data_IF_900830352822
#
_entry.id   IF_900830352822
#
_cell.length_a   1.000
_cell.length_b   1.000
_cell.length_c   1.000
_cell.angle_alpha   90.00
_cell.angle_beta   90.00
_cell.angle_gamma   90.00
#
_symmetry.space_group_name_H-M   'P 1'
#
loop_
_entity.id
_entity.type
_entity.pdbx_description
1 polymer ?
#
# COMPACT_ATOMS: atom_id res chain seq x y z
N UNK A 1 19.94 26.58 -31.25
CA UNK A 1 18.43 26.75 -32.03
C UNK A 1 18.06 24.41 -32.32
N UNK A 2 19.41 24.18 -32.27
CA UNK A 2 19.10 22.46 -32.62
C UNK A 2 18.59 21.81 -30.79
N UNK A 3 19.36 22.35 -29.98
CA UNK A 3 18.81 21.80 -28.65
C UNK A 3 17.76 21.78 -28.27
N UNK A 4 17.06 23.29 -28.65
CA UNK A 4 15.49 23.89 -28.03
C UNK A 4 14.72 22.85 -29.40
N UNK A 5 15.10 22.38 -30.85
CA UNK A 5 13.94 20.94 -31.41
C UNK A 5 14.58 20.44 -30.78
N UNK A 6 15.50 19.58 -30.34
CA UNK A 6 15.69 18.08 -29.90
C UNK A 6 14.66 18.26 -28.23
N UNK A 7 14.66 19.36 -27.81
CA UNK A 7 13.69 19.02 -25.85
C UNK A 7 12.42 18.92 -26.74
N UNK A 8 11.87 20.13 -27.74
CA UNK A 8 10.67 19.53 -28.04
C UNK A 8 9.50 18.71 -29.03
N UNK A 9 10.86 17.90 -29.67
CA UNK A 9 10.49 16.24 -29.86
C UNK A 9 10.21 15.45 -28.62
N UNK A 10 11.56 15.38 -27.64
CA UNK A 10 11.32 14.97 -26.76
C UNK A 10 9.97 15.01 -26.05
N UNK A 11 9.70 15.66 -26.25
CA UNK A 11 8.51 15.89 -25.00
C UNK A 11 7.45 15.62 -26.06
N UNK A 12 7.10 16.01 -27.30
CA UNK A 12 6.22 15.22 -27.98
C UNK A 12 5.94 13.91 -28.13
N UNK A 13 7.03 13.30 -28.07
CA UNK A 13 7.18 12.21 -28.00
C UNK A 13 6.44 11.49 -26.62
N UNK A 14 6.81 11.99 -25.27
CA UNK A 14 6.71 11.49 -24.16
C UNK A 14 5.11 11.74 -24.57
N UNK A 15 4.99 12.78 -24.45
CA UNK A 15 3.11 13.02 -24.50
C UNK A 15 2.24 11.95 -25.21
N UNK A 16 3.22 11.77 -27.02
CA UNK A 16 2.38 10.41 -27.55
C UNK A 16 2.65 9.11 -26.56
N UNK A 17 3.68 8.69 -26.43
CA UNK A 17 3.42 7.42 -25.10
C UNK A 17 2.74 7.79 -24.15
N UNK A 18 2.38 8.67 -23.24
CA UNK A 18 2.35 8.66 -22.28
C UNK A 18 0.13 8.18 -23.01
N UNK A 19 0.00 8.83 -23.43
CA UNK A 19 -1.39 8.58 -24.62
C UNK A 19 -1.62 7.37 -25.33
N UNK A 20 -0.69 6.62 -25.40
CA UNK A 20 -1.05 5.26 -25.63
C UNK A 20 -1.05 4.44 -24.51
N UNK A 21 0.03 4.43 -23.53
CA UNK A 21 0.20 3.99 -22.40
C UNK A 21 -1.23 4.14 -21.27
N UNK A 22 -1.66 5.23 -21.73
CA UNK A 22 -3.16 5.61 -20.60
C UNK A 22 -4.46 4.99 -21.87
N UNK A 23 -4.54 5.13 -22.93
CA UNK A 23 -5.45 4.22 -23.99
C UNK A 23 -5.00 2.65 -23.87
N UNK A 24 -4.21 1.84 -24.13
CA UNK A 24 -3.77 0.13 -23.24
C UNK A 24 -4.20 -0.07 -22.07
N UNK A 25 -4.01 0.52 -20.89
CA UNK A 25 -4.73 0.68 -19.40
C UNK A 25 -5.81 0.49 -19.47
N UNK A 26 -6.57 1.66 -20.14
CA UNK A 26 -7.91 1.85 -20.48
C UNK A 26 -8.75 0.64 -21.17
N UNK A 27 -7.93 0.05 -22.51
CA UNK A 27 -8.76 -0.64 -23.07
C UNK A 27 -8.85 -2.44 -22.03
N UNK A 28 -7.66 -2.43 -21.56
CA UNK A 28 -7.53 -3.75 -20.35
C UNK A 28 -8.59 -3.79 -19.42
N UNK A 29 -8.69 -2.98 -18.80
CA UNK A 29 -9.26 -2.62 -17.84
C UNK A 29 -10.94 -2.98 -18.45
N UNK A 30 -11.09 -2.09 -19.38
CA UNK A 30 -12.73 -2.25 -19.59
C UNK A 30 -13.21 -3.46 -20.44
N UNK A 31 -12.16 -4.02 -20.95
CA UNK A 31 -12.05 -5.73 -21.14
C UNK A 31 -12.50 -6.97 -20.00
N UNK A 32 -11.36 -6.67 -18.96
CA UNK A 32 -11.58 -7.45 -17.93
C UNK A 32 -13.07 -6.68 -16.60
N UNK A 33 -13.37 -5.84 -16.89
CA UNK A 33 -14.77 -5.15 -16.02
C UNK A 33 -15.36 -3.74 -16.93
N UNK A 34 -16.32 -4.34 -17.63
CA UNK A 34 -16.86 -3.56 -18.71
C UNK A 34 -17.86 -2.39 -18.68
N UNK A 35 -18.29 -3.12 -17.12
CA UNK A 35 -18.93 -1.76 -15.97
C UNK A 35 -18.50 -0.59 -15.54
N UNK A 36 -17.33 -0.88 -15.39
CA UNK A 36 -16.03 0.45 -14.90
C UNK A 36 -16.08 1.52 -15.76
N UNK A 37 -16.01 2.89 -15.26
CA UNK A 37 -15.93 3.58 -15.76
C UNK A 37 -14.63 4.36 -15.57
N UNK A 38 -13.39 4.29 -16.96
CA UNK A 38 -12.41 4.65 -16.77
C UNK A 38 -11.88 6.15 -17.60
N UNK A 39 -11.27 7.60 -16.69
CA UNK A 39 -11.24 8.06 -16.89
C UNK A 39 -9.62 8.29 -16.83
N UNK A 40 -9.00 8.94 -17.91
CA UNK A 40 -8.00 9.07 -17.92
C UNK A 40 -7.03 10.58 -18.17
N UNK A 41 -5.98 10.68 -17.45
CA UNK A 41 -5.54 12.06 -17.17
C UNK A 41 -4.27 12.27 -17.31
N UNK A 42 -3.49 13.00 -18.00
CA UNK A 42 -2.31 12.92 -18.31
C UNK A 42 -2.19 14.58 -17.80
N UNK A 43 -0.86 14.96 -17.29
CA UNK A 43 -0.40 16.00 -16.89
C UNK A 43 0.74 16.10 -17.11
N UNK A 44 1.98 17.53 -16.84
CA UNK A 44 2.70 17.97 -16.69
C UNK A 44 2.94 18.41 -14.73
N UNK A 45 4.34 18.39 -14.51
CA UNK A 45 4.03 19.48 -13.35
C UNK A 45 4.30 17.75 -11.73
N UNK A 46 4.37 17.93 -10.69
CA UNK A 46 4.60 17.72 -9.71
C UNK A 46 3.29 16.16 -9.56
N UNK A 47 3.91 14.94 -9.03
CA UNK A 47 2.82 14.33 -9.06
C UNK A 47 2.08 14.48 -8.04
N UNK A 48 3.20 14.81 -7.26
CA UNK A 48 2.35 15.15 -5.67
C UNK A 48 0.78 16.19 -5.50
N UNK A 49 0.99 17.11 -6.16
CA UNK A 49 0.36 17.79 -6.53
C UNK A 49 -0.68 17.58 -7.35
N UNK A 50 -0.64 16.95 -8.45
CA UNK A 50 -1.90 16.68 -9.05
C UNK A 50 -2.24 14.99 -8.43
N UNK A 51 -1.80 14.81 -7.42
CA UNK A 51 -2.64 13.73 -6.44
C UNK A 51 -3.16 14.06 -5.66
N UNK A 52 -2.82 15.71 -5.00
CA UNK A 52 -3.87 16.41 -4.09
C UNK A 52 -5.48 17.22 -4.54
N UNK A 53 -5.28 17.49 -6.21
CA UNK A 53 -6.13 17.97 -6.24
C UNK A 53 -6.95 17.20 -6.64
N UNK A 54 -6.92 15.58 -6.75
CA UNK A 54 -7.65 14.66 -7.12
C UNK A 54 -8.46 13.98 -5.78
N UNK A 55 -7.46 14.18 -4.78
CA UNK A 55 -7.80 13.32 -3.44
C UNK A 55 -8.93 13.24 -3.18
N UNK A 56 -9.79 14.24 -3.10
CA UNK A 56 -11.11 15.01 -2.40
C UNK A 56 -12.40 13.42 -3.19
N UNK A 57 -11.65 13.03 -4.15
CA UNK A 57 -12.63 12.50 -5.44
C UNK A 57 -11.87 10.81 -5.37
N UNK A 58 -10.75 10.49 -4.54
CA UNK A 58 -10.38 9.36 -4.60
C UNK A 58 -10.70 8.50 -2.80
N UNK A 59 -11.34 7.52 -3.25
CA UNK A 59 -11.13 6.31 -1.87
C UNK A 59 -10.18 5.55 -1.70
N UNK A 60 -9.13 5.23 -2.96
CA UNK A 60 -8.01 4.88 -2.75
C UNK A 60 -6.87 5.11 -4.12
N UNK A 61 -5.57 4.87 -3.49
CA UNK A 61 -4.88 5.73 -4.51
C UNK A 61 -3.76 4.10 -4.39
N UNK A 62 -3.68 3.85 -6.04
CA UNK A 62 -3.10 2.87 -6.37
C UNK A 62 -1.99 3.03 -7.28
N UNK A 63 -0.68 2.66 -6.85
CA UNK A 63 0.65 2.63 -7.55
C UNK A 63 1.43 1.70 -7.47
N UNK A 64 2.29 1.38 -8.59
CA UNK A 64 3.25 0.38 -8.81
C UNK A 64 4.60 0.32 -7.93
N UNK A 65 5.35 -0.71 -7.57
CA UNK A 65 6.67 0.03 -7.19
C UNK A 65 7.52 -0.05 -8.36
N UNK A 66 8.25 0.81 -8.73
CA UNK A 66 8.79 0.81 -9.72
C UNK A 66 9.90 -0.29 -9.43
N UNK A 67 10.64 -0.48 -10.79
CA UNK A 67 11.68 -1.16 -10.96
C UNK A 67 13.01 -0.91 -10.37
N UNK A 68 13.67 -1.17 -9.41
CA UNK A 68 15.11 -0.62 -9.15
C UNK A 68 16.04 -0.65 -9.93
N UNK A 69 16.30 0.80 -10.51
CA UNK A 69 17.58 0.45 -11.36
C UNK A 69 19.00 0.03 -10.45
N UNK A 70 19.58 -0.88 -10.56
CA UNK A 70 20.46 -1.69 -10.04
C UNK A 70 21.43 -0.75 -9.54
N UNK A 71 21.88 0.50 -9.45
CA UNK A 71 22.79 1.12 -9.25
C UNK A 71 22.43 1.97 -8.02
N UNK A 72 21.39 1.98 -7.65
CA UNK A 72 20.81 2.67 -6.67
C UNK A 72 19.54 1.56 -5.55
N UNK A 73 20.41 0.66 -4.85
CA UNK A 73 19.64 -0.17 -4.02
C UNK A 73 19.18 -0.07 -3.06
N UNK A 74 19.20 1.36 -2.71
CA UNK A 74 18.44 1.74 -1.23
C UNK A 74 17.01 3.02 -1.43
N UNK A 75 17.09 3.32 -2.59
CA UNK A 75 15.52 4.39 -2.48
C UNK A 75 14.75 3.62 -3.22
N UNK A 76 13.37 3.98 -2.39
CA UNK A 76 11.89 4.01 -2.99
C UNK A 76 11.92 5.33 -3.75
N UNK A 77 11.55 5.12 -5.11
CA UNK A 77 11.91 6.41 -5.98
C UNK A 77 10.81 7.08 -5.16
N UNK A 78 11.56 8.67 -4.62
CA UNK A 78 11.59 9.51 -4.57
C UNK A 78 10.10 10.06 -4.15
N UNK A 79 9.00 9.20 -5.14
CA UNK A 79 7.68 9.97 -5.83
C UNK A 79 7.17 9.28 -4.78
N UNK A 80 7.35 7.71 -4.70
CA UNK A 80 6.18 7.27 -3.71
C UNK A 80 6.63 7.12 -2.18
N UNK A 81 7.45 7.48 -1.91
CA UNK A 81 7.55 8.28 -0.47
C UNK A 81 7.32 9.83 -0.49
N UNK A 82 6.90 10.56 -1.29
CA UNK A 82 6.36 11.91 -0.90
C UNK A 82 5.05 11.73 -0.88
N UNK A 83 4.21 10.74 -2.09
CA UNK A 83 2.69 10.33 -2.18
C UNK A 83 1.85 9.70 -1.02
N UNK A 84 3.34 8.86 -0.39
CA UNK A 84 2.77 8.43 1.05
C UNK A 84 2.75 9.18 2.11
N UNK A 85 3.84 9.61 2.23
CA UNK A 85 3.82 11.15 3.30
C UNK A 85 2.82 12.35 3.01
N UNK A 86 2.07 12.73 1.97
CA UNK A 86 1.27 13.89 1.52
C UNK A 86 -0.37 13.16 1.27
N UNK A 87 -0.42 12.22 0.43
CA UNK A 87 -1.75 11.67 0.42
C UNK A 87 -2.30 11.19 1.95
N UNK A 88 -3.47 11.52 1.58
CA UNK A 88 -4.08 11.14 2.99
C UNK A 88 -5.17 9.86 3.18
N UNK A 89 -5.45 9.92 1.66
CA UNK A 89 -6.43 8.61 1.00
C UNK A 89 -5.74 7.09 1.47
N UNK A 90 -6.31 5.88 1.96
CA UNK A 90 -5.03 4.23 1.33
C UNK A 90 -4.42 4.75 0.40
N UNK A 91 -3.50 4.20 0.35
CA UNK A 91 -2.37 3.55 -0.89
C UNK A 91 -2.40 2.19 -0.84
N UNK A 92 -2.59 1.71 -2.03
CA UNK A 92 -2.23 0.28 -2.37
C UNK A 92 -1.28 0.26 -3.07
N UNK A 93 -0.06 -0.42 -2.49
CA UNK A 93 1.36 -0.65 -3.35
C UNK A 93 1.21 -1.93 -4.23
N UNK A 94 0.90 -1.57 -5.39
CA UNK A 94 1.02 -3.26 -6.09
C UNK A 94 2.67 -3.42 -6.36
N UNK A 95 2.23 -4.83 -7.10
CA UNK A 95 3.68 -5.40 -7.31
C UNK A 95 4.05 -5.55 -8.97
N UNK A 96 4.61 -6.03 -9.86
CA UNK A 96 4.88 -6.14 -10.90
C UNK A 96 4.02 -7.22 -11.26
N UNK A 97 3.93 -8.58 -10.70
CA UNK A 97 2.41 -9.33 -10.74
C UNK A 97 1.52 -9.36 -9.88
N UNK A 98 0.65 -8.94 -10.55
CA UNK A 98 -0.46 -8.99 -9.24
C UNK A 98 -1.77 -10.11 -9.57
N UNK A 99 -1.75 -10.96 -8.31
CA UNK A 99 -2.96 -11.66 -8.23
C UNK A 99 -4.27 -11.14 -7.08
N UNK A 100 -5.16 -11.81 -7.19
CA UNK A 100 -5.99 -11.16 -6.09
C UNK A 100 -5.81 -11.69 -5.02
N UNK A 101 -5.83 -11.42 -3.94
CA UNK A 101 -5.35 -11.69 -2.80
C UNK A 101 -6.57 -12.39 -2.50
N UNK A 102 -6.35 -13.82 -1.58
CA UNK A 102 -7.06 -14.68 -0.80
C UNK A 102 -7.06 -14.22 0.78
N UNK A 103 -5.98 -13.70 1.43
CA UNK A 103 -5.77 -13.78 2.54
C UNK A 103 -5.02 -12.37 3.16
N UNK A 104 -4.98 -11.81 4.15
CA UNK A 104 -4.43 -10.47 4.28
C UNK A 104 -3.98 -10.77 5.59
N UNK A 105 -3.03 -9.81 5.74
CA UNK A 105 -2.44 -9.67 7.14
C UNK A 105 -2.63 -8.10 7.83
N UNK A 106 -3.43 -7.64 8.51
CA UNK A 106 -3.27 -6.45 9.90
C UNK A 106 -1.92 -6.77 10.05
N UNK A 107 -0.97 -5.94 10.07
CA UNK A 107 -0.06 -5.56 11.18
C UNK A 107 -0.28 -4.65 12.29
N UNK A 108 -0.42 -4.96 13.71
CA UNK A 108 -1.11 -3.75 14.70
C UNK A 108 0.00 -4.43 15.73
N UNK A 109 0.01 -2.57 15.81
CA UNK A 109 0.98 -2.36 17.43
C UNK A 109 -0.19 -2.12 18.68
N UNK A 110 -1.06 -1.90 18.09
CA UNK A 110 -2.06 -1.37 19.65
C UNK A 110 -1.99 0.32 19.37
N UNK A 111 -1.12 1.09 18.39
CA UNK A 111 -0.84 2.67 18.20
C UNK A 111 -2.62 3.20 18.31
N UNK A 112 -2.46 4.57 18.33
CA UNK A 112 -3.70 5.40 17.35
C UNK A 112 -3.96 5.16 16.01
N UNK A 113 -2.36 4.79 15.42
CA UNK A 113 -2.75 4.40 13.54
C UNK A 113 -3.08 3.73 13.37
N UNK A 114 -2.96 2.41 14.28
CA UNK A 114 -3.41 0.50 14.00
C UNK A 114 -4.82 0.83 14.29
N UNK A 115 -4.86 1.23 15.17
CA UNK A 115 -6.71 1.31 15.63
C UNK A 115 -7.77 2.11 14.29
N UNK A 116 -7.07 3.49 13.98
CA UNK A 116 -7.34 3.89 13.11
C UNK A 116 -7.80 3.16 11.44
N UNK A 117 -6.57 2.72 11.48
CA UNK A 117 -6.67 1.62 9.97
C UNK A 117 -7.63 0.59 10.32
N UNK A 118 -7.49 -0.21 11.65
CA UNK A 118 -8.79 -0.87 11.87
C UNK A 118 -9.98 -0.74 11.82
N UNK A 119 -10.30 0.58 11.57
CA UNK A 119 -11.90 0.95 11.74
C UNK A 119 -11.59 1.45 10.02
N UNK A 120 -10.65 1.39 9.25
CA UNK A 120 -11.41 1.68 7.97
C UNK A 120 -11.12 0.15 7.30
N UNK A 121 -10.56 -0.83 7.73
CA UNK A 121 -11.08 -2.16 7.53
C UNK A 121 -11.79 -2.12 8.12
N UNK A 122 -12.39 -2.09 9.11
CA UNK A 122 -13.79 -2.57 9.41
C UNK A 122 -15.30 -2.41 8.69
N UNK A 123 -14.85 -0.95 7.84
CA UNK A 123 -15.51 0.04 7.47
C UNK A 123 -15.86 -0.38 5.70
N UNK A 124 -14.46 -0.75 5.10
CA UNK A 124 -13.92 -1.20 3.83
C UNK A 124 -14.59 -2.48 3.43
N UNK A 125 -15.46 -2.34 2.57
CA UNK A 125 -15.89 -3.36 1.60
C UNK A 125 -14.89 -4.14 0.71
N UNK A 126 -13.07 -3.50 0.75
CA UNK A 126 -12.32 -3.71 -0.27
C UNK A 126 -11.53 -5.32 0.55
N UNK A 127 -12.09 -5.85 1.64
CA UNK A 127 -11.24 -6.55 1.99
C UNK A 127 -12.20 -7.78 2.78
N UNK A 128 -13.64 -7.53 2.20
CA UNK A 128 -14.69 -8.33 2.44
C UNK A 128 -14.45 -9.80 2.28
N UNK A 129 -14.78 -10.83 2.80
CA UNK A 129 -14.86 -12.30 2.39
C UNK A 129 -13.67 -12.72 1.82
N UNK A 130 -12.28 -12.08 2.48
CA UNK A 130 -11.12 -12.51 2.98
C UNK A 130 -11.03 -12.96 3.99
N UNK A 131 -9.84 -13.84 4.19
CA UNK A 131 -9.23 -14.35 5.61
C UNK A 131 -8.50 -13.26 5.77
N UNK A 132 -8.61 -12.84 7.07
CA UNK A 132 -8.34 -12.08 8.01
C UNK A 132 -7.16 -12.57 8.97
N UNK A 133 -5.97 -12.32 8.83
CA UNK A 133 -4.77 -12.39 9.53
C UNK A 133 -4.51 -11.25 11.10
N UNK A 134 -4.41 -11.16 12.05
CA UNK A 134 -4.23 -10.10 13.08
C UNK A 134 -3.34 -10.45 13.83
N UNK A 135 -2.13 -9.94 13.37
CA UNK A 135 -0.53 -10.16 13.80
C UNK A 135 -0.09 -9.26 14.41
N UNK A 136 0.31 -9.44 15.69
CA UNK A 136 1.07 -8.40 16.40
C UNK A 136 2.82 -8.63 16.84
N UNK A 137 3.55 -8.22 16.70
CA UNK A 137 4.79 -8.23 16.96
C UNK A 137 5.41 -7.56 18.60
N UNK A 138 5.67 -8.53 19.85
CA UNK A 138 5.86 -8.38 20.94
C UNK A 138 6.28 -9.18 21.64
N UNK A 139 7.22 -9.01 22.75
CA UNK A 139 7.92 -9.77 23.64
C UNK A 139 6.78 -10.06 24.84
N UNK A 140 5.76 -8.84 25.05
CA UNK A 140 5.00 -9.25 26.34
C UNK A 140 3.44 -9.76 25.41
N UNK A 141 3.92 -11.38 25.56
CA UNK A 141 2.87 -12.33 25.04
C UNK A 141 1.39 -12.55 25.44
N UNK A 142 1.26 -12.18 26.92
CA UNK A 142 -0.01 -11.88 27.26
C UNK A 142 -0.64 -10.43 27.08
N UNK A 143 -0.22 -9.70 27.31
CA UNK A 143 -0.86 -8.46 26.91
C UNK A 143 -1.00 -7.79 25.58
N UNK A 144 -0.23 -8.59 24.69
CA UNK A 144 -0.55 -8.51 22.99
C UNK A 144 -1.89 -9.32 22.54
N UNK A 145 -1.67 -10.69 23.51
CA UNK A 145 -3.10 -11.66 22.99
C UNK A 145 -4.19 -10.90 23.91
N UNK A 146 -4.18 -10.08 24.99
CA UNK A 146 -5.30 -9.83 25.55
C UNK A 146 -5.58 -8.25 24.71
N UNK A 147 -4.96 -7.71 24.28
CA UNK A 147 -4.99 -6.63 23.21
C UNK A 147 -5.37 -7.10 21.93
N UNK A 148 -5.61 -8.09 21.02
CA UNK A 148 -5.53 -8.65 19.96
C UNK A 148 -7.15 -9.32 20.61
N UNK A 149 -7.60 -9.71 21.30
CA UNK A 149 -9.13 -10.41 21.97
C UNK A 149 -10.10 -9.22 21.69
N UNK A 150 -9.64 -8.15 22.13
CA UNK A 150 -10.33 -7.13 21.77
C UNK A 150 -10.83 -6.46 20.47
N UNK A 151 -9.32 -6.83 19.86
CA UNK A 151 -9.58 -6.33 17.93
C UNK A 151 -10.35 -7.61 17.40
N UNK A 152 -9.95 -8.80 17.49
CA UNK A 152 -11.01 -9.82 17.14
C UNK A 152 -12.43 -10.09 17.05
N UNK A 153 -12.58 -9.56 18.30
CA UNK A 153 -14.37 -9.44 18.50
C UNK A 153 -14.81 -8.59 17.56
N UNK A 154 -13.90 -7.20 17.30
CA UNK A 154 -14.82 -6.22 16.57
C UNK A 154 -14.94 -6.38 15.10
N UNK A 155 -13.20 -7.31 14.90
CA UNK A 155 -13.59 -7.78 13.55
C UNK A 155 -14.35 -8.82 13.04
N UNK A 156 -14.68 -10.05 13.76
CA UNK A 156 -15.79 -11.03 13.84
C UNK A 156 -17.00 -10.18 13.90
N UNK A 157 -17.27 -9.46 14.19
CA UNK A 157 -18.68 -8.50 14.45
C UNK A 157 -19.11 -8.28 13.12
N UNK A 158 -18.32 -7.61 12.63
CA UNK A 158 -17.87 -7.10 11.32
C UNK A 158 -17.65 -8.17 9.85
N UNK A 159 -18.31 -9.36 10.62
CA UNK A 159 -18.19 -10.76 9.24
C UNK A 159 -16.36 -11.27 9.03
N UNK A 160 -15.47 -11.00 8.60
CA UNK A 160 -14.07 -10.90 9.21
C UNK A 160 -14.27 -12.31 9.79
N UNK A 161 -13.54 -13.61 8.91
CA UNK A 161 -12.99 -14.91 9.36
C UNK A 161 -11.71 -14.20 9.74
N UNK A 162 -11.61 -14.58 11.16
CA UNK A 162 -10.08 -14.00 11.99
C UNK A 162 -9.04 -15.11 12.35
N UNK A 163 -7.79 -15.02 11.93
CA UNK A 163 -6.68 -15.62 12.70
C UNK A 163 -5.95 -15.21 13.01
N UNK A 164 -5.67 -15.37 14.54
CA UNK A 164 -4.78 -14.05 15.46
C UNK A 164 -3.30 -15.40 15.93
N UNK A 165 -2.11 -13.86 15.96
CA UNK A 165 -1.09 -14.46 16.23
C UNK A 165 0.16 -13.45 16.86
N UNK A 166 0.52 -13.88 17.83
CA UNK A 166 1.98 -12.63 18.51
C UNK A 166 2.91 -13.42 18.29
N UNK A 167 3.88 -12.78 17.11
CA UNK A 167 5.51 -13.30 16.95
C UNK A 167 6.09 -12.30 18.03
N UNK A 168 7.28 -13.15 18.02
CA UNK A 168 8.55 -12.39 19.07
C UNK A 168 9.76 -12.02 17.81
N UNK A 169 10.68 -11.22 18.36
CA UNK A 169 11.78 -10.67 17.57
C UNK A 169 11.82 -9.76 17.12
N UNK A 170 12.90 -9.42 15.87
CA UNK A 170 12.81 -8.06 15.26
C UNK A 170 11.39 -7.80 13.88
N UNK A 171 11.12 -7.08 14.25
CA UNK A 171 9.53 -6.75 13.50
C UNK A 171 9.00 -6.95 11.94
N UNK A 172 10.07 -6.72 11.34
CA UNK A 172 10.61 -6.85 9.94
C UNK A 172 10.71 -8.08 9.50
N UNK A 173 11.40 -8.61 10.22
CA UNK A 173 11.67 -10.26 10.33
C UNK A 173 10.38 -11.47 10.47
N UNK A 174 9.64 -11.40 12.01
CA UNK A 174 9.16 -11.72 12.26
C UNK A 174 7.34 -11.32 11.00
N UNK A 175 7.57 -10.13 10.64
CA UNK A 175 5.84 -10.42 10.03
C UNK A 175 6.13 -10.66 8.46
N UNK A 176 7.57 -11.17 8.12
CA UNK A 176 7.75 -11.76 6.64
C UNK A 176 8.00 -13.26 6.87
N UNK A 177 8.29 -13.29 8.09
CA UNK A 177 8.18 -15.19 8.55
C UNK A 177 6.66 -15.30 8.12
N UNK A 178 6.10 -14.67 8.86
CA UNK A 178 4.38 -15.50 8.90
C UNK A 178 4.11 -15.28 7.83
N UNK A 179 4.46 -14.04 7.00
CA UNK A 179 3.20 -14.05 5.76
C UNK A 179 3.85 -14.85 4.77
N UNK A 180 5.18 -16.08 4.48
CA UNK A 180 5.58 -17.07 4.21
C UNK A 180 4.88 -18.01 4.49
N UNK A 181 4.73 -18.51 5.99
CA UNK A 181 4.60 -19.51 6.94
C UNK A 181 2.89 -19.56 6.70
N UNK A 182 2.17 -18.49 6.33
CA UNK A 182 0.64 -18.59 6.25
C UNK A 182 -0.03 -18.32 4.90
N UNK A 183 1.12 -17.97 3.92
CA UNK A 183 0.43 -17.64 2.45
C UNK A 183 -0.38 -16.65 2.18
N UNK A 184 0.23 -15.39 3.10
CA UNK A 184 -0.63 -13.86 2.83
C UNK A 184 0.17 -13.34 1.61
N UNK A 185 -1.02 -13.25 0.67
CA UNK A 185 -1.30 -12.08 0.01
C UNK A 185 -1.32 -10.72 -0.34
N UNK A 186 -1.73 -10.19 1.02
CA UNK A 186 -1.67 -8.59 1.09
C UNK A 186 -1.47 -8.59 2.34
N UNK A 187 -0.52 -7.46 2.95
CA UNK A 187 -0.08 -6.62 3.97
C UNK A 187 -0.78 -5.41 4.50
N UNK A 188 -2.11 -5.50 5.47
CA UNK A 188 -2.61 -3.84 5.81
C UNK A 188 -2.05 -3.62 6.81
N UNK A 189 -1.40 -2.37 6.71
CA UNK A 189 -0.84 -1.74 8.08
C UNK A 189 -1.45 0.11 8.16
N UNK A 190 -1.25 0.55 9.48
CA UNK A 190 -1.41 1.75 9.72
C UNK A 190 -0.09 2.79 8.90
N UNK A 191 -0.12 3.91 8.43
CA UNK A 191 1.18 4.89 8.21
C UNK A 191 0.84 5.49 9.11
N UNK A 192 2.01 6.39 9.27
CA UNK A 192 2.33 7.06 10.17
C UNK A 192 1.41 7.76 11.68
N UNK A 193 1.96 6.59 12.65
CA UNK A 193 1.34 7.04 14.01
C UNK A 193 2.59 7.00 14.67
N UNK A 194 2.52 7.21 16.13
CA UNK A 194 3.92 7.63 17.14
C UNK A 194 4.25 6.27 17.92
N UNK A 195 3.90 5.17 16.86
CA UNK A 195 4.13 3.72 17.60
C UNK A 195 5.82 3.33 17.00
N UNK A 196 6.26 2.37 17.72
CA UNK A 196 7.26 1.88 17.36
C UNK A 196 7.45 1.55 15.81
N UNK A 197 6.40 1.24 15.21
CA UNK A 197 6.60 0.92 13.64
C UNK A 197 6.88 2.02 13.09
N UNK A 198 6.83 3.54 14.07
CA UNK A 198 7.19 4.49 12.87
C UNK A 198 8.61 4.94 13.35
N UNK A 199 9.50 4.13 13.64
CA UNK A 199 11.10 3.34 13.75
C UNK A 199 10.92 2.74 12.18
N UNK A 200 9.92 1.98 11.33
CA UNK A 200 9.85 1.60 10.42
C UNK A 200 9.52 2.67 9.70
N UNK A 201 8.70 3.79 9.69
CA UNK A 201 8.46 4.70 8.22
C UNK A 201 8.91 5.98 8.69
N UNK A 202 9.95 6.41 9.48
CA UNK A 202 11.10 7.45 9.54
C UNK A 202 12.55 7.43 9.50
N UNK A 203 13.13 6.91 7.78
CA UNK A 203 14.08 6.44 7.85
C UNK A 203 13.78 5.47 6.96
N UNK A 204 15.04 4.58 6.49
CA UNK A 204 15.71 3.62 6.10
C UNK A 204 14.78 2.18 6.05
N UNK A 205 14.00 2.54 7.06
CA UNK A 205 13.16 0.72 7.56
C UNK A 205 11.81 0.54 6.58
N UNK A 206 11.13 1.78 6.55
CA UNK A 206 9.80 1.78 6.27
C UNK A 206 10.36 1.44 3.95
N UNK A 207 11.45 2.35 3.75
CA UNK A 207 11.79 2.54 2.82
C UNK A 207 12.30 1.01 2.13
N UNK A 208 12.96 0.34 2.79
CA UNK A 208 12.99 -1.42 3.19
C UNK A 208 12.12 -2.10 3.20
N UNK A 209 11.08 -1.89 3.75
CA UNK A 209 9.82 -2.93 3.89
C UNK A 209 8.84 -2.44 2.43
N UNK A 210 8.56 -1.73 1.86
CA UNK A 210 7.93 -1.32 0.60
C UNK A 210 8.95 -1.83 -0.41
N UNK A 211 10.23 -1.84 -0.05
CA UNK A 211 11.29 -2.12 -1.22
C UNK A 211 11.72 -3.73 -1.42
N UNK A 212 11.51 -4.31 -0.15
CA UNK A 212 11.52 -5.51 -0.28
C UNK A 212 10.62 -6.10 -0.04
N UNK A 213 9.10 -5.78 0.18
CA UNK A 213 7.75 -6.40 0.18
C UNK A 213 8.04 -7.28 -1.23
N UNK A 214 7.42 -8.43 -1.17
CA UNK A 214 7.23 -9.39 -2.76
C UNK A 214 5.63 -9.33 -2.39
N UNK A 215 4.66 -8.65 -1.77
CA UNK A 215 3.30 -8.99 -1.70
C UNK A 215 2.79 -7.35 -1.36
N UNK A 216 1.61 -7.46 -2.23
CA UNK A 216 0.79 -5.86 -2.31
C UNK A 216 0.83 -5.45 -0.92
N UNK A 217 0.89 -4.06 -0.18
CA UNK A 217 0.85 -3.44 0.48
C UNK A 217 -0.41 -2.37 1.11
N UNK A 218 -1.34 -2.51 1.39
CA UNK A 218 -2.23 -1.22 1.99
C UNK A 218 -1.96 -0.58 2.81
N UNK A 219 -1.48 0.86 2.75
CA UNK A 219 -1.19 1.46 3.79
C UNK A 219 -2.35 2.46 3.97
N UNK A 220 -3.10 2.06 5.00
CA UNK A 220 -3.99 3.19 5.65
C UNK A 220 -3.50 4.53 6.34
N UNK A 221 -3.71 5.33 6.00
CA UNK A 221 -3.49 6.90 6.34
C UNK A 221 -4.39 7.60 7.61
N UNK A 222 -3.35 7.97 8.16
CA UNK A 222 -4.72 8.93 9.12
C UNK A 222 -5.62 8.77 9.59
#
# INVERSE_FOLDING_TARGET
NEMVELEARRGKLALEQGKYMLQDAQTRIVEAQPAVVVKTLQRHGDLVETLLEQESHARLVMGRQGEQHQDQAQAIGSHLENVIRTVKQPILVVMTEFEAPKRFMIAYDGSITAKKALNQVLTSPLLKGLECHLVMVSDAQSQATAELALVTESLMAANFNVVTAVCQGEVQTALEIYQLEHHIDLMVMGAYGHSRIREFFVGSNTTKMISKSHIPLLLLLR
#
